data_IF_190577452551
#
_entry.id   IF_190577452551
#
_cell.length_a   1.000
_cell.length_b   1.000
_cell.length_c   1.000
_cell.angle_alpha   90.00
_cell.angle_beta   90.00
_cell.angle_gamma   90.00
#
_symmetry.space_group_name_H-M   'P 1'
#
loop_
_entity.id
_entity.type
_entity.pdbx_description
1 polymer ?
#
# COMPACT_ATOMS: atom_id res chain seq x y z
N UNK A 1 -13.86 -15.91 6.77
CA UNK A 1 -15.75 -15.38 7.00
C UNK A 1 -15.34 -15.49 5.76
N UNK A 2 -16.82 -15.96 5.61
CA UNK A 2 -17.58 -16.65 4.15
C UNK A 2 -18.12 -14.56 3.57
N UNK A 3 -17.33 -14.19 2.59
CA UNK A 3 -17.80 -12.84 1.75
C UNK A 3 -19.13 -13.11 1.08
N UNK A 4 -20.46 -12.83 0.73
CA UNK A 4 -21.25 -12.86 -0.18
C UNK A 4 -21.00 -11.13 -1.41
N UNK A 5 -21.30 -11.90 -2.53
CA UNK A 5 -20.80 -10.83 -3.36
C UNK A 5 -22.44 -9.72 -3.67
N UNK A 6 -22.07 -8.43 -4.41
CA UNK A 6 -23.21 -7.71 -4.63
C UNK A 6 -23.89 -8.29 -5.07
N UNK A 7 -24.40 -9.66 -5.77
CA UNK A 7 -25.46 -10.41 -6.37
C UNK A 7 -26.12 -11.45 -5.15
N UNK A 8 -25.67 -11.39 -3.83
CA UNK A 8 -25.84 -12.34 -3.11
C UNK A 8 -25.53 -13.99 -2.98
N UNK A 9 -24.37 -14.23 -3.85
CA UNK A 9 -24.00 -15.93 -3.97
C UNK A 9 -22.82 -15.58 -3.47
N UNK A 10 -22.44 -16.61 -2.76
CA UNK A 10 -21.62 -16.97 -2.25
C UNK A 10 -20.18 -17.27 -2.63
N UNK A 11 -19.24 -16.22 -2.73
CA UNK A 11 -18.02 -16.16 -3.98
C UNK A 11 -17.57 -17.52 -3.23
N UNK A 12 -17.19 -18.45 -3.65
CA UNK A 12 -15.88 -20.07 -3.44
C UNK A 12 -14.80 -19.26 -4.23
N UNK A 13 -14.66 -18.50 -4.56
CA UNK A 13 -13.15 -17.70 -5.15
C UNK A 13 -12.46 -16.56 -4.92
N UNK A 14 -12.86 -16.17 -3.54
CA UNK A 14 -12.22 -15.60 -2.69
C UNK A 14 -10.45 -16.18 -2.36
N UNK A 15 -9.60 -15.62 -3.75
CA UNK A 15 -8.35 -15.67 -3.68
C UNK A 15 -7.63 -14.61 -2.42
N UNK A 16 -7.61 -15.01 -1.04
CA UNK A 16 -7.27 -14.12 -0.51
C UNK A 16 -5.77 -13.72 -1.28
N UNK A 17 -5.36 -13.09 -1.27
CA UNK A 17 -3.81 -12.29 -2.11
C UNK A 17 -2.93 -12.37 -1.04
N UNK A 18 -2.12 -13.33 -0.66
CA UNK A 18 -1.57 -13.52 0.46
C UNK A 18 0.19 -13.01 0.02
N UNK A 19 0.28 -11.84 0.36
CA UNK A 19 1.48 -11.30 0.21
C UNK A 19 2.60 -11.71 0.93
N UNK A 20 3.87 -12.20 0.63
CA UNK A 20 5.08 -12.83 0.97
C UNK A 20 5.88 -11.99 2.66
N UNK A 21 6.05 -12.61 3.18
CA UNK A 21 6.65 -12.06 4.42
C UNK A 21 7.85 -10.45 4.21
N UNK A 22 8.48 -10.83 3.06
CA UNK A 22 9.38 -9.65 2.42
C UNK A 22 8.02 -8.37 1.99
N UNK A 23 7.35 -8.57 0.85
CA UNK A 23 6.42 -7.55 0.32
C UNK A 23 5.61 -7.30 1.60
N UNK A 24 5.04 -7.64 2.76
CA UNK A 24 4.67 -7.34 4.48
C UNK A 24 5.77 -6.49 5.41
N UNK A 25 6.79 -6.74 5.36
CA UNK A 25 7.70 -5.76 5.86
C UNK A 25 8.03 -5.17 4.74
N UNK A 26 8.20 -4.65 3.51
CA UNK A 26 8.28 -3.61 2.52
C UNK A 26 7.13 -2.68 2.57
N UNK A 27 5.62 -3.00 3.29
CA UNK A 27 4.84 -2.16 2.99
C UNK A 27 5.09 -1.21 4.51
N UNK A 28 5.10 -2.41 5.23
CA UNK A 28 5.23 -1.56 6.72
C UNK A 28 6.77 -0.59 6.75
N UNK A 29 7.06 -0.65 5.63
CA UNK A 29 9.03 0.17 5.56
C UNK A 29 8.44 1.13 5.14
N UNK A 30 7.48 1.14 4.16
CA UNK A 30 7.16 2.23 3.28
C UNK A 30 5.97 3.20 4.32
N UNK A 31 5.42 2.72 4.90
CA UNK A 31 4.48 3.18 5.30
C UNK A 31 5.30 3.83 6.42
N UNK A 32 5.76 3.25 7.46
CA UNK A 32 6.57 4.41 8.75
C UNK A 32 7.41 5.12 8.54
N UNK A 33 8.45 5.07 6.86
CA UNK A 33 9.14 5.96 6.58
C UNK A 33 8.54 7.52 5.59
N UNK A 34 7.06 7.05 5.19
CA UNK A 34 6.82 8.16 4.41
C UNK A 34 6.01 9.10 5.60
N UNK A 35 5.52 8.23 6.48
CA UNK A 35 5.00 8.78 8.48
C UNK A 35 5.88 9.62 8.75
N UNK A 36 6.94 9.05 8.82
CA UNK A 36 8.37 10.44 9.26
C UNK A 36 8.18 11.16 8.71
N UNK A 37 8.24 10.93 7.05
CA UNK A 37 9.05 11.98 5.84
C UNK A 37 7.79 13.05 6.08
N UNK A 38 6.48 13.16 6.27
CA UNK A 38 5.36 13.75 6.80
C UNK A 38 5.17 14.39 7.72
N UNK A 39 5.71 14.07 8.70
CA UNK A 39 5.53 14.48 10.21
C UNK A 39 4.08 13.65 10.75
N UNK A 40 3.60 13.01 10.30
CA UNK A 40 1.97 12.02 10.50
C UNK A 40 2.24 10.96 11.06
N UNK A 41 0.76 10.82 11.42
CA UNK A 41 0.72 8.95 12.27
C UNK A 41 0.87 8.12 11.00
N UNK A 42 1.84 7.16 11.09
CA UNK A 42 1.54 5.98 10.46
C UNK A 42 0.40 5.36 9.77
N UNK A 43 -0.75 5.43 10.93
CA UNK A 43 -2.09 4.24 10.37
C UNK A 43 -2.72 5.82 9.54
N UNK A 44 -2.06 6.75 9.87
CA UNK A 44 -3.54 8.00 8.73
C UNK A 44 -2.03 7.60 7.37
N UNK A 45 -0.99 7.59 7.04
CA UNK A 45 -0.40 7.04 5.58
C UNK A 45 -1.09 5.66 5.18
N UNK A 46 -1.21 4.41 6.47
CA UNK A 46 -1.71 3.50 5.52
C UNK A 46 -3.51 3.52 5.35
N UNK A 47 -3.89 4.70 5.90
CA UNK A 47 -4.82 4.81 5.62
C UNK A 47 -4.93 5.97 3.86
N UNK A 48 -4.49 6.55 3.82
CA UNK A 48 -3.62 7.21 2.54
C UNK A 48 -3.73 6.29 1.70
N UNK A 49 -2.77 5.49 1.92
CA UNK A 49 -2.21 4.57 0.81
C UNK A 49 -3.31 2.86 0.25
N UNK A 50 -4.26 2.60 1.27
CA UNK A 50 -5.22 1.82 1.25
C UNK A 50 -6.66 2.10 0.93
N UNK A 51 -7.12 3.14 1.61
CA UNK A 51 -8.80 3.51 1.54
C UNK A 51 -9.40 4.21 0.99
N UNK A 52 -8.69 5.47 0.83
CA UNK A 52 -8.37 6.95 0.09
C UNK A 52 -8.00 6.36 -1.59
N UNK A 53 -6.79 5.59 -1.20
CA UNK A 53 -6.51 5.30 -2.65
C UNK A 53 -5.86 3.60 -2.38
N UNK A 54 -5.68 3.30 -3.78
CA UNK A 54 -5.23 1.74 -3.28
C UNK A 54 -3.71 1.47 -3.89
N UNK A 55 -2.57 2.59 -3.55
CA UNK A 55 -1.53 2.43 -3.79
C UNK A 55 -0.68 1.66 -2.97
N UNK A 56 -1.00 0.90 -1.91
CA UNK A 56 -0.15 -0.31 -1.65
C UNK A 56 -0.35 -1.50 -2.48
N UNK A 57 -2.02 -1.83 -2.77
CA UNK A 57 -2.54 -2.93 -3.87
C UNK A 57 -1.82 -2.81 -5.11
N UNK A 58 -1.80 -2.11 -5.57
CA UNK A 58 -1.44 -1.52 -7.59
C UNK A 58 0.17 -0.98 -7.54
N UNK A 59 0.40 -0.48 -7.03
CA UNK A 59 1.94 0.02 -6.92
C UNK A 59 2.89 -0.72 -5.59
N UNK A 60 3.01 -0.46 -4.83
CA UNK A 60 3.76 -0.80 -3.57
C UNK A 60 3.80 -2.04 -3.78
N UNK A 61 3.41 -3.32 -3.89
CA UNK A 61 3.44 -4.60 -3.65
C UNK A 61 3.47 -4.76 -5.00
N UNK A 62 3.30 -5.05 -5.83
CA UNK A 62 3.48 -5.34 -7.06
C UNK A 62 4.87 -4.88 -7.72
N UNK A 63 5.13 -3.45 -7.10
CA UNK A 63 6.52 -3.46 -8.27
C UNK A 63 7.55 -3.41 -6.76
N UNK A 64 7.50 -4.35 -5.93
CA UNK A 64 8.54 -4.48 -4.50
C UNK A 64 9.56 -5.08 -5.45
N UNK A 65 9.75 -5.86 -6.26
CA UNK A 65 11.08 -6.31 -6.66
C UNK A 65 11.80 -5.27 -7.47
N UNK A 66 11.49 -4.22 -8.04
CA UNK A 66 12.22 -3.05 -8.17
C UNK A 66 12.67 -2.17 -7.22
N UNK A 67 11.22 -1.79 -6.40
CA UNK A 67 11.38 -0.48 -5.55
C UNK A 67 12.47 -0.69 -4.63
N UNK A 68 11.94 -2.40 -4.02
CA UNK A 68 13.01 -2.47 -2.60
C UNK A 68 15.18 -2.88 -3.08
N UNK A 69 15.10 -2.37 -4.11
CA UNK A 69 16.60 -2.64 -4.65
C UNK A 69 17.13 -0.95 -4.54
N UNK A 70 16.31 -0.03 -4.59
CA UNK A 70 16.70 1.82 -4.56
C UNK A 70 16.48 1.81 -3.23
N UNK A 71 17.43 3.54 -3.23
CA UNK A 71 17.62 3.88 -1.87
C UNK A 71 16.43 4.31 -1.11
N UNK A 72 16.64 4.04 0.15
CA UNK A 72 15.33 4.63 1.32
C UNK A 72 14.67 5.95 0.89
N UNK A 73 15.50 7.01 0.02
CA UNK A 73 15.31 8.52 0.01
C UNK A 73 14.61 8.36 -1.41
N UNK A 74 15.01 7.88 -2.81
CA UNK A 74 14.11 7.82 -3.57
C UNK A 74 12.90 6.91 -3.01
N UNK A 75 12.39 5.75 -2.52
CA UNK A 75 11.18 4.99 -2.51
C UNK A 75 10.36 5.77 -1.64
N UNK A 76 10.89 6.53 -0.62
CA UNK A 76 10.07 7.49 0.12
C UNK A 76 9.21 8.69 -0.89
N UNK A 77 10.02 9.60 -1.37
CA UNK A 77 10.17 10.40 -2.46
C UNK A 77 8.57 10.09 -3.40
N UNK A 78 9.52 9.10 -4.18
CA UNK A 78 8.42 8.16 -5.51
C UNK A 78 7.00 8.02 -4.77
N UNK A 79 7.28 6.97 -3.86
CA UNK A 79 5.81 6.54 -3.12
C UNK A 79 4.87 8.44 -2.59
N UNK A 80 5.31 9.56 -2.20
CA UNK A 80 4.86 10.61 -1.99
C UNK A 80 4.56 11.40 -3.17
N UNK A 81 5.19 11.24 -4.66
CA UNK A 81 5.15 11.99 -6.04
C UNK A 81 3.42 11.02 -6.50
N UNK A 82 3.80 9.67 -6.27
CA UNK A 82 2.56 8.95 -6.66
C UNK A 82 1.12 9.14 -5.65
N UNK A 83 1.16 9.52 -4.30
CA UNK A 83 0.53 9.90 -3.27
C UNK A 83 -0.14 11.37 -4.46
N UNK A 84 0.35 12.54 -4.35
CA UNK A 84 0.13 12.99 -5.12
C UNK A 84 -0.47 13.05 -6.30
N UNK A 85 0.07 12.46 -7.46
CA UNK A 85 -0.20 11.52 -8.40
C UNK A 85 -2.05 11.52 -8.55
N UNK A 86 -2.34 10.56 -7.20
CA UNK A 86 -3.35 9.90 -7.05
C UNK A 86 -4.34 10.55 -6.66
N UNK A 87 -3.93 12.06 -6.12
CA UNK A 87 -4.94 13.06 -5.51
C UNK A 87 -5.25 13.14 -4.03
N UNK A 88 -3.83 12.40 -3.51
CA UNK A 88 -3.94 12.51 -1.96
C UNK A 88 -3.31 13.81 -1.34
N UNK A 89 -4.63 14.13 -0.23
CA UNK A 89 -3.92 15.72 -0.09
C UNK A 89 -2.91 14.99 1.43
N UNK A 90 -1.68 15.26 1.27
CA UNK A 90 -0.33 15.32 2.09
C UNK A 90 -0.21 16.98 3.35
#
# INVERSE_FOLDING_TARGET
>A
MLYLNSKGVIDVNYNEKKFGNKELEFAIFCIENVADKLNIDAPKVYSMLTEQTNILNEYIIPEYEILHTQSKDYIINDIIEVMKERGVEI
#
